data_IF_937063671264
#
_entry.id   IF_937063671264
#
_cell.length_a   1.000
_cell.length_b   1.000
_cell.length_c   1.000
_cell.angle_alpha   90.00
_cell.angle_beta   90.00
_cell.angle_gamma   90.00
#
_symmetry.space_group_name_H-M   'P 1'
#
loop_
_entity.id
_entity.type
_entity.pdbx_description
1 polymer ?
#
# COMPACT_ATOMS: atom_id res chain seq x y z
N UNK A 1 -35.33 -28.94 3.10
CA UNK A 1 -34.85 -28.40 1.74
C UNK A 1 -34.59 -27.01 2.18
N UNK A 2 -35.16 -26.09 2.56
CA UNK A 2 -35.14 -24.82 2.49
C UNK A 2 -33.81 -24.47 4.07
N UNK A 3 -34.18 -24.94 4.48
CA UNK A 3 -32.92 -25.23 5.84
C UNK A 3 -31.36 -25.70 5.16
N UNK A 4 -31.49 -26.82 4.35
CA UNK A 4 -30.41 -26.80 3.90
C UNK A 4 -29.41 -25.97 3.23
N UNK A 5 -30.50 -25.61 1.82
CA UNK A 5 -29.65 -24.38 1.05
C UNK A 5 -29.47 -23.00 1.85
N UNK A 6 -29.86 -22.70 2.77
CA UNK A 6 -29.36 -21.73 3.84
C UNK A 6 -28.30 -22.07 4.70
N UNK A 7 -27.45 -23.13 4.61
CA UNK A 7 -26.21 -23.48 5.44
C UNK A 7 -24.94 -23.55 4.41
N UNK A 8 -25.13 -23.34 2.84
CA UNK A 8 -24.42 -23.98 2.03
C UNK A 8 -23.39 -22.44 2.30
N UNK A 9 -22.04 -22.93 1.97
CA UNK A 9 -20.78 -22.18 2.40
C UNK A 9 -20.80 -21.01 1.13
N UNK A 10 -21.23 -20.10 1.20
CA UNK A 10 -21.28 -19.00 0.02
C UNK A 10 -20.05 -18.83 -0.41
N UNK A 11 -18.37 -19.12 0.37
CA UNK A 11 -17.10 -18.73 -0.38
C UNK A 11 -17.08 -20.72 -0.90
N UNK A 12 -16.56 -20.50 -1.74
CA UNK A 12 -15.80 -22.14 -2.13
C UNK A 12 -15.17 -21.86 -3.04
N UNK A 13 -14.34 -22.95 -2.96
CA UNK A 13 -12.39 -23.21 -3.86
C UNK A 13 -12.75 -23.22 -5.02
N UNK A 14 -11.99 -22.47 -5.71
CA UNK A 14 -11.71 -22.09 -7.31
C UNK A 14 -10.48 -22.05 -7.75
N UNK A 15 -10.67 -23.51 -9.06
CA UNK A 15 -9.39 -23.41 -9.46
C UNK A 15 -9.41 -21.93 -10.68
N UNK A 16 -7.96 -21.34 -10.47
CA UNK A 16 -7.66 -20.26 -11.20
C UNK A 16 -6.82 -20.49 -12.26
N UNK A 17 -7.72 -20.81 -13.46
CA UNK A 17 -6.83 -20.45 -15.14
C UNK A 17 -6.86 -19.70 -15.69
N UNK A 18 -6.58 -18.45 -15.19
CA UNK A 18 -6.98 -16.74 -15.98
C UNK A 18 -5.51 -16.53 -16.26
N UNK A 19 -4.62 -17.19 -15.48
CA UNK A 19 -3.24 -16.30 -15.94
C UNK A 19 -2.96 -15.61 -15.20
N UNK A 20 -3.30 -15.05 -14.02
CA UNK A 20 -3.00 -13.97 -13.33
C UNK A 20 -3.27 -14.68 -11.53
N UNK A 21 -2.03 -15.22 -11.48
CA UNK A 21 -1.42 -14.94 -10.26
C UNK A 21 -2.26 -14.50 -9.10
N UNK A 22 -1.97 -13.22 -9.33
CA UNK A 22 -2.95 -12.49 -8.06
C UNK A 22 -3.89 -11.56 -8.32
N UNK A 23 -4.73 -12.82 -8.77
CA UNK A 23 -6.23 -12.10 -9.16
C UNK A 23 -6.74 -11.39 -8.20
N UNK A 24 -7.32 -10.10 -8.22
CA UNK A 24 -8.36 -9.52 -7.40
C UNK A 24 -9.60 -9.82 -6.87
N UNK A 25 -10.19 -10.92 -8.00
CA UNK A 25 -11.59 -11.38 -7.12
C UNK A 25 -11.58 -13.06 -7.09
N UNK A 26 -10.08 -13.32 -6.68
CA UNK A 26 -10.34 -14.96 -7.07
C UNK A 26 -9.20 -15.45 -4.95
N UNK A 27 -9.08 -13.82 -4.58
CA UNK A 27 -8.37 -14.36 -3.26
C UNK A 27 -7.06 -13.41 -3.37
N UNK A 28 -6.80 -13.06 -4.41
CA UNK A 28 -5.12 -12.77 -4.21
C UNK A 28 -4.08 -13.81 -4.04
N UNK A 29 -3.19 -13.80 -3.51
CA UNK A 29 -2.24 -14.27 -3.07
C UNK A 29 -2.62 -15.80 -1.81
N UNK A 30 -2.06 -17.31 -2.12
CA UNK A 30 -2.60 -18.30 -1.53
C UNK A 30 -2.16 -17.84 -0.16
N UNK A 31 -2.19 -19.11 1.08
CA UNK A 31 -1.14 -18.51 2.30
C UNK A 31 -0.56 -19.86 1.86
N UNK A 32 0.92 -19.82 2.45
CA UNK A 32 1.27 -21.47 2.77
C UNK A 32 0.97 -22.26 3.76
N UNK A 33 1.27 -23.18 3.70
CA UNK A 33 0.53 -24.98 4.93
C UNK A 33 1.20 -24.41 6.43
N UNK A 34 2.40 -23.49 6.16
CA UNK A 34 2.31 -23.40 7.87
C UNK A 34 2.25 -22.49 8.42
N UNK A 35 1.46 -20.81 7.54
CA UNK A 35 0.60 -20.34 7.86
C UNK A 35 -0.65 -20.23 8.43
N UNK A 36 -1.26 -21.14 8.01
CA UNK A 36 -2.34 -21.64 7.74
C UNK A 36 -2.99 -22.69 8.74
N UNK A 37 -1.90 -23.50 9.08
CA UNK A 37 -1.45 -24.21 10.51
C UNK A 37 -1.49 -23.60 11.65
N UNK A 38 -0.36 -22.23 11.66
CA UNK A 38 -0.47 -21.60 12.96
C UNK A 38 -1.67 -20.68 12.79
N UNK A 39 -2.33 -19.90 12.05
CA UNK A 39 -3.71 -19.31 11.93
C UNK A 39 -4.60 -19.92 12.45
N UNK A 40 -4.82 -21.44 12.11
CA UNK A 40 -5.47 -21.84 12.80
C UNK A 40 -5.97 -22.49 14.34
N UNK A 41 -4.48 -22.64 14.60
CA UNK A 41 -4.04 -22.96 16.14
C UNK A 41 -4.25 -22.08 16.92
N UNK A 42 -3.37 -21.00 16.29
CA UNK A 42 -4.02 -19.55 17.25
C UNK A 42 -5.50 -19.01 17.11
N UNK A 43 -6.09 -19.08 16.20
CA UNK A 43 -7.72 -18.99 16.10
C UNK A 43 -8.56 -19.19 17.09
N UNK A 44 -8.24 -20.77 16.99
CA UNK A 44 -9.24 -21.75 18.33
C UNK A 44 -8.58 -21.72 19.23
N UNK A 45 -8.23 -20.52 20.06
CA UNK A 45 -7.68 -20.53 21.30
C UNK A 45 -6.94 -18.74 21.76
N UNK A 46 -7.38 -19.41 23.18
CA UNK A 46 -6.64 -17.85 23.86
C UNK A 46 -5.51 -17.42 22.92
N UNK A 47 -4.62 -16.11 22.87
CA UNK A 47 -3.34 -15.52 22.57
C UNK A 47 -2.74 -14.47 22.94
N UNK A 48 -1.46 -14.43 23.31
CA UNK A 48 -1.00 -13.25 23.40
C UNK A 48 -0.88 -11.85 22.37
N UNK A 49 -2.02 -11.68 21.97
CA UNK A 49 -1.99 -10.67 21.03
C UNK A 49 -1.71 -9.36 21.45
N UNK A 50 -2.15 -9.10 22.36
CA UNK A 50 -2.06 -7.90 23.01
C UNK A 50 -1.18 -7.90 24.79
N UNK A 51 -0.73 -8.88 24.90
CA UNK A 51 -0.27 -9.53 25.87
C UNK A 51 1.25 -9.94 25.97
N UNK A 52 1.79 -8.99 27.20
CA UNK A 52 3.37 -9.45 27.09
C UNK A 52 3.65 -10.77 28.25
N UNK A 53 3.99 -11.92 28.11
CA UNK A 53 4.12 -13.11 28.62
C UNK A 53 5.05 -12.90 29.81
N UNK A 54 6.26 -12.21 29.67
CA UNK A 54 7.31 -11.77 30.55
C UNK A 54 6.89 -10.80 31.70
N UNK A 55 6.01 -9.83 31.30
CA UNK A 55 5.95 -9.57 32.23
C UNK A 55 4.07 -9.45 32.49
N UNK A 56 3.38 -9.76 32.18
CA UNK A 56 2.19 -9.88 32.42
C UNK A 56 1.01 -8.89 32.28
N UNK A 57 2.20 -7.79 31.47
CA UNK A 57 1.22 -6.52 31.09
C UNK A 57 0.72 -6.00 29.78
N UNK A 58 -0.07 -5.02 29.53
CA UNK A 58 -0.61 -5.12 28.00
C UNK A 58 0.56 -4.55 27.31
N UNK A 59 0.66 -5.48 25.73
CA UNK A 59 1.28 -5.04 24.59
C UNK A 59 1.14 -4.31 23.52
N UNK A 60 1.59 -3.91 22.48
CA UNK A 60 1.34 -3.66 21.33
C UNK A 60 0.87 -4.38 20.23
N UNK A 61 -0.42 -4.50 19.02
CA UNK A 61 -0.20 -5.60 18.40
C UNK A 61 0.28 -5.65 17.38
N UNK A 62 0.30 -4.57 16.90
CA UNK A 62 2.11 -4.82 15.91
C UNK A 62 3.43 -4.74 16.34
N UNK A 63 3.65 -5.00 17.78
CA UNK A 63 4.90 -5.76 17.96
C UNK A 63 5.09 -7.13 17.53
N UNK A 64 4.48 -7.57 17.40
CA UNK A 64 4.47 -9.00 17.00
C UNK A 64 4.73 -9.37 15.47
N UNK A 65 5.40 -7.98 14.51
CA UNK A 65 5.59 -8.26 13.06
C UNK A 65 6.64 -7.19 12.33
N UNK A 66 6.67 -6.00 13.77
CA UNK A 66 7.31 -5.42 13.27
C UNK A 66 9.04 -5.82 13.34
N UNK A 67 9.59 -6.45 14.15
CA UNK A 67 11.02 -6.63 14.08
C UNK A 67 10.99 -7.15 12.78
N UNK A 68 10.23 -8.53 12.36
CA UNK A 68 10.10 -9.37 11.30
C UNK A 68 10.32 -8.47 10.10
N UNK A 69 9.70 -7.25 9.64
CA UNK A 69 9.23 -6.67 8.71
C UNK A 69 10.83 -5.69 8.57
N UNK A 70 10.84 -5.48 9.35
CA UNK A 70 12.24 -4.57 9.52
C UNK A 70 13.32 -5.20 9.01
N UNK A 71 13.42 -6.53 9.67
CA UNK A 71 14.71 -7.45 9.40
C UNK A 71 14.17 -8.32 7.40
N UNK A 72 13.25 -7.63 6.99
CA UNK A 72 12.96 -8.37 5.91
C UNK A 72 13.24 -7.13 4.63
N UNK A 73 12.54 -5.96 5.05
CA UNK A 73 12.75 -5.22 4.28
C UNK A 73 14.26 -3.55 4.52
N UNK A 74 14.83 -3.97 5.49
CA UNK A 74 15.94 -3.09 6.01
C UNK A 74 15.26 -1.31 6.50
N UNK A 75 13.84 -1.40 6.84
CA UNK A 75 13.48 -0.62 7.12
C UNK A 75 13.66 0.06 8.78
N UNK A 76 13.47 0.72 9.48
CA UNK A 76 13.53 1.34 10.70
C UNK A 76 12.42 0.86 11.41
N UNK A 77 11.66 1.10 11.03
CA UNK A 77 10.28 0.44 11.64
C UNK A 77 9.35 0.20 10.82
N UNK A 78 8.10 -0.59 11.45
CA UNK A 78 6.69 -1.01 10.52
C UNK A 78 5.79 -1.15 11.36
N UNK A 79 4.64 -0.64 10.42
CA UNK A 79 3.40 -0.94 10.86
C UNK A 79 2.49 -1.24 9.79
N UNK A 80 1.60 -2.43 10.56
CA UNK A 80 0.57 -3.43 9.86
C UNK A 80 -1.23 -2.83 9.46
N UNK A 81 -1.76 -2.15 8.91
CA UNK A 81 -2.60 -2.01 8.68
C UNK A 81 -3.25 -3.11 7.51
N UNK A 82 -4.85 -3.28 8.03
CA UNK A 82 -5.78 -4.01 6.88
C UNK A 82 -5.85 -4.07 5.65
N UNK A 83 -5.20 -3.22 4.78
CA UNK A 83 -5.21 -2.81 3.68
C UNK A 83 -4.23 -1.52 2.78
N UNK A 84 -3.78 -2.09 1.36
CA UNK A 84 -2.96 -1.00 0.80
C UNK A 84 -3.57 0.85 0.78
N UNK A 85 -5.05 0.56 0.99
CA UNK A 85 -5.74 2.20 0.88
C UNK A 85 -5.62 2.57 2.48
N UNK A 86 -5.88 1.57 3.29
CA UNK A 86 -5.47 2.40 4.75
C UNK A 86 -4.00 2.90 4.99
N UNK A 87 -3.40 1.84 4.33
CA UNK A 87 -1.79 2.29 4.64
C UNK A 87 -1.43 3.72 3.54
N UNK A 88 -1.65 4.10 2.35
CA UNK A 88 -1.72 4.95 1.74
C UNK A 88 -2.14 6.09 2.81
N UNK A 89 -3.48 6.22 2.91
CA UNK A 89 -4.12 7.41 3.66
C UNK A 89 -3.74 7.86 4.80
N UNK A 90 -2.83 6.54 5.56
CA UNK A 90 -2.30 6.80 6.68
C UNK A 90 -1.09 7.82 6.59
N UNK A 91 -0.08 7.23 6.06
CA UNK A 91 0.85 7.95 5.53
C UNK A 91 0.35 9.36 5.27
N UNK A 92 0.07 9.73 4.11
CA UNK A 92 -0.40 11.44 3.53
C UNK A 92 -1.24 11.93 4.87
N UNK A 93 -2.29 11.18 5.26
CA UNK A 93 -2.64 11.90 6.48
C UNK A 93 -1.90 12.80 7.36
N UNK A 94 -0.66 11.56 7.61
CA UNK A 94 0.08 12.17 8.96
C UNK A 94 1.25 12.71 8.36
N UNK A 95 1.68 12.64 7.56
CA UNK A 95 3.34 13.25 6.77
C UNK A 95 2.72 14.33 6.18
N UNK A 96 1.83 14.80 5.26
CA UNK A 96 1.54 15.58 4.28
C UNK A 96 0.01 16.47 4.71
N UNK A 97 -0.93 16.31 5.64
CA UNK A 97 -2.31 16.63 5.76
C UNK A 97 -2.20 18.44 5.42
N UNK A 98 -2.32 18.68 4.79
CA UNK A 98 -2.63 20.35 4.39
C UNK A 98 -1.23 20.83 3.43
N UNK A 99 -1.07 19.65 3.00
CA UNK A 99 0.34 20.22 2.19
C UNK A 99 0.21 19.41 0.32
N UNK A 100 1.12 20.00 -0.46
CA UNK A 100 0.87 19.34 -1.81
C UNK A 100 2.20 18.27 -1.96
N UNK A 101 1.05 17.36 -2.27
CA UNK A 101 1.83 16.08 -2.82
C UNK A 101 1.70 15.96 -3.91
N UNK A 102 3.44 15.71 -4.62
CA UNK A 102 3.46 15.36 -5.84
C UNK A 102 3.46 13.92 -6.44
N UNK A 103 2.71 13.98 -7.50
CA UNK A 103 2.84 12.92 -8.21
C UNK A 103 3.15 12.69 -9.67
N UNK A 104 3.39 11.66 -10.36
CA UNK A 104 3.40 11.53 -11.67
C UNK A 104 1.41 11.67 -12.37
N UNK A 105 1.71 12.33 -13.28
CA UNK A 105 0.06 11.78 -14.27
C UNK A 105 -0.01 10.52 -14.52
N UNK A 106 0.63 10.26 -14.90
CA UNK A 106 1.47 8.74 -15.48
C UNK A 106 0.97 7.81 -14.44
N UNK A 107 0.97 7.85 -13.13
CA UNK A 107 0.61 7.45 -11.92
C UNK A 107 -0.39 7.34 -11.09
N UNK A 108 -1.35 8.45 -11.50
CA UNK A 108 -2.81 8.33 -11.07
C UNK A 108 -3.74 7.11 -11.68
N UNK A 109 -3.67 6.21 -10.84
CA UNK A 109 -4.09 4.99 -10.82
C UNK A 109 -5.38 4.39 -10.09
N UNK A 110 -6.33 3.99 -10.72
CA UNK A 110 -7.86 2.95 -10.47
C UNK A 110 -7.63 1.75 -10.08
N UNK A 111 -7.99 1.16 -9.10
CA UNK A 111 -8.20 -0.68 -8.90
C UNK A 111 -8.89 -1.07 -8.22
N UNK A 112 -9.36 -2.09 -8.81
CA UNK A 112 -10.42 -2.70 -8.14
C UNK A 112 -11.86 -1.63 -7.96
N UNK A 113 -12.20 -0.66 -8.88
CA UNK A 113 -13.07 -0.17 -9.05
C UNK A 113 -14.10 1.05 -7.79
N UNK A 114 -12.85 1.60 -7.18
CA UNK A 114 -13.22 2.35 -6.22
C UNK A 114 -12.01 2.81 -5.77
N UNK A 115 -10.70 2.18 -5.48
CA UNK A 115 -9.37 2.97 -5.05
C UNK A 115 -9.09 3.64 -6.25
N UNK A 116 -9.13 4.96 -6.02
CA UNK A 116 -8.74 6.06 -6.83
C UNK A 116 -7.83 6.94 -6.26
N UNK A 117 -6.15 6.58 -6.68
CA UNK A 117 -5.49 8.03 -6.27
C UNK A 117 -5.65 9.34 -5.57
N UNK A 118 -5.97 10.18 -7.04
CA UNK A 118 -6.73 11.45 -6.36
C UNK A 118 -7.67 11.47 -5.41
N UNK A 119 -8.50 10.76 -4.82
CA UNK A 119 -9.74 10.26 -4.17
C UNK A 119 -9.26 10.37 -2.61
N UNK A 120 -8.41 9.50 -2.77
CA UNK A 120 -7.37 8.99 -0.77
C UNK A 120 -6.42 10.16 -1.08
N UNK A 121 -5.63 10.88 -1.73
CA UNK A 121 -5.48 12.49 -1.87
C UNK A 121 -6.23 13.58 -1.02
N UNK A 122 -7.47 13.36 -1.31
CA UNK A 122 -8.43 14.31 -1.13
C UNK A 122 -9.02 13.88 0.55
N UNK A 123 -8.90 12.68 0.92
CA UNK A 123 -9.78 11.98 1.70
C UNK A 123 -8.32 12.08 2.64
N UNK A 124 -7.34 12.48 2.52
CA UNK A 124 -6.28 12.28 3.44
C UNK A 124 -5.80 13.94 3.94
N UNK A 125 -6.55 14.76 3.04
CA UNK A 125 -6.32 16.22 3.60
C UNK A 125 -5.43 16.52 2.75
N UNK A 126 -4.83 16.44 1.66
CA UNK A 126 -3.65 16.32 1.19
C UNK A 126 -4.45 17.46 -0.27
N UNK A 127 -3.17 18.13 -0.87
CA UNK A 127 -3.55 18.82 -1.93
C UNK A 127 -2.81 17.84 -3.21
N UNK A 128 -3.55 17.34 -3.95
CA UNK A 128 -2.86 16.57 -5.47
C UNK A 128 -2.49 18.03 -6.09
N UNK A 129 -0.83 17.81 -6.51
CA UNK A 129 -0.03 18.33 -7.47
C UNK A 129 0.52 17.11 -8.82
N UNK A 130 -0.17 17.39 -9.41
CA UNK A 130 0.27 16.27 -10.80
C UNK A 130 1.36 16.97 -11.79
N UNK A 131 2.25 16.08 -12.15
CA UNK A 131 3.13 16.32 -12.83
C UNK A 131 3.25 15.78 -14.10
N UNK A 132 4.10 16.21 -15.12
CA UNK A 132 4.63 15.55 -16.13
C UNK A 132 3.16 15.18 -16.83
N UNK A 133 2.96 14.23 -17.82
CA UNK A 133 1.86 13.88 -18.98
C UNK A 133 1.43 12.48 -18.81
N UNK A 134 0.47 12.07 -19.16
CA UNK A 134 -0.43 10.81 -19.32
C UNK A 134 1.18 9.85 -19.06
N UNK A 135 1.93 9.53 -20.02
CA UNK A 135 3.08 8.83 -20.77
C UNK A 135 4.47 9.20 -20.33
N UNK A 136 4.77 10.54 -20.20
CA UNK A 136 6.13 10.49 -20.05
C UNK A 136 5.87 11.97 -18.47
N UNK A 137 6.95 11.52 -17.64
CA UNK A 137 7.39 12.59 -16.22
C UNK A 137 9.06 12.39 -16.49
N UNK A 138 9.20 13.62 -16.40
CA UNK A 138 10.86 13.67 -16.23
C UNK A 138 11.14 14.25 -14.72
N UNK A 139 12.51 14.34 -14.36
CA UNK A 139 12.55 14.41 -13.06
C UNK A 139 12.39 15.46 -12.70
N UNK A 140 13.01 16.93 -14.62
CA UNK A 140 12.92 18.20 -14.52
C UNK A 140 11.37 18.42 -13.91
N UNK A 141 10.05 18.08 -14.24
CA UNK A 141 8.88 18.19 -14.04
C UNK A 141 9.11 18.24 -12.18
N UNK A 142 9.37 17.32 -11.73
CA UNK A 142 9.24 17.53 -10.16
C UNK A 142 10.04 18.70 -9.75
N UNK A 143 10.91 18.47 -10.18
CA UNK A 143 11.86 19.66 -9.73
C UNK A 143 11.35 21.53 -9.87
N UNK A 144 10.45 21.58 -10.60
CA UNK A 144 9.52 22.92 -11.27
C UNK A 144 8.50 22.74 -10.31
N UNK A 145 8.18 21.54 -9.75
CA UNK A 145 6.79 22.19 -9.41
C UNK A 145 6.97 22.07 -7.54
N UNK A 146 8.50 21.99 -7.35
CA UNK A 146 8.74 22.28 -5.74
C UNK A 146 8.46 23.74 -5.38
N UNK A 147 7.91 23.97 -4.44
CA UNK A 147 7.60 24.52 -3.94
C UNK A 147 8.03 25.26 -2.27
N UNK A 148 6.99 25.89 -1.50
CA UNK A 148 7.50 25.67 0.16
C UNK A 148 6.18 25.37 0.17
N UNK A 149 4.91 25.01 0.13
CA UNK A 149 3.94 24.07 0.11
C UNK A 149 3.63 22.33 -0.33
N UNK A 150 4.80 22.16 -0.86
CA UNK A 150 5.32 20.85 -0.86
C UNK A 150 5.69 19.96 -0.17
N UNK A 151 4.89 18.73 0.21
CA UNK A 151 5.02 18.13 1.93
C UNK A 151 6.00 16.75 1.40
N UNK A 152 5.34 16.44 0.11
CA UNK A 152 5.69 15.16 0.06
C UNK A 152 5.91 14.61 -2.01
N UNK A 153 6.93 13.95 -2.35
CA UNK A 153 6.97 13.47 -3.25
C UNK A 153 6.37 11.92 -3.51
N UNK A 154 5.22 11.62 -3.99
CA UNK A 154 5.10 10.55 -4.45
C UNK A 154 5.31 9.35 -5.19
N UNK A 155 5.61 8.05 -5.44
CA UNK A 155 5.63 7.82 -6.20
C UNK A 155 4.34 6.08 -6.08
N UNK A 156 3.68 6.15 -7.78
CA UNK A 156 2.83 4.77 -7.44
C UNK A 156 3.03 3.99 -8.28
N UNK A 157 3.11 2.35 -8.25
CA UNK A 157 3.17 1.85 -8.77
C UNK A 157 1.66 1.57 -9.97
N UNK A 158 1.73 1.22 -11.76
CA UNK A 158 0.61 1.24 -12.52
C UNK A 158 0.26 -0.56 -12.50
N UNK A 159 0.04 -0.86 -11.31
CA UNK A 159 -0.67 -2.10 -11.02
C UNK A 159 -1.13 -3.08 -12.09
N UNK A 160 -2.09 -2.35 -12.52
CA UNK A 160 -3.15 -3.16 -13.43
C UNK A 160 -3.35 -2.48 -15.02
N UNK A 161 -2.08 -1.82 -15.45
CA UNK A 161 -1.99 -1.44 -16.50
C UNK A 161 -0.72 -0.78 -16.99
N UNK A 162 -0.28 -1.44 -18.33
CA UNK A 162 0.91 -0.60 -18.82
C UNK A 162 0.95 0.67 -19.67
N UNK A 163 1.92 1.56 -19.91
CA UNK A 163 2.01 2.26 -20.98
C UNK A 163 2.97 1.89 -22.08
N UNK A 164 2.39 1.66 -23.28
CA UNK A 164 3.81 1.02 -24.32
C UNK A 164 4.45 2.14 -25.29
N UNK A 165 5.10 2.56 -26.01
CA UNK A 165 5.67 3.55 -26.51
C UNK A 165 6.52 4.41 -26.37
N UNK A 166 6.50 5.70 -26.41
CA UNK A 166 7.43 6.76 -26.41
C UNK A 166 6.63 7.14 -25.04
N UNK A 167 7.37 6.80 -23.56
CA UNK A 167 7.42 6.69 -22.06
C UNK A 167 8.38 7.04 -21.58
N UNK A 168 8.65 7.83 -20.43
CA UNK A 168 9.30 8.31 -19.57
C UNK A 168 8.83 8.37 -18.13
N UNK A 169 9.61 7.63 -17.06
CA UNK A 169 9.25 7.10 -15.54
C UNK A 169 10.27 7.98 -15.04
N UNK A 170 9.66 8.99 -14.04
CA UNK A 170 11.18 8.93 -12.82
C UNK A 170 11.37 7.91 -11.94
N UNK A 171 12.77 7.02 -11.37
CA UNK A 171 12.49 6.09 -10.69
C UNK A 171 12.56 6.73 -8.77
N UNK A 172 12.43 5.58 -8.41
CA UNK A 172 12.29 5.85 -6.79
C UNK A 172 13.77 6.12 -6.62
N UNK A 173 14.33 6.13 -6.83
CA UNK A 173 15.99 6.33 -6.57
C UNK A 173 16.41 8.02 -6.79
N UNK A 174 15.85 8.53 -8.22
CA UNK A 174 15.97 9.44 -8.36
C UNK A 174 15.14 10.51 -7.32
N UNK A 175 13.77 10.12 -6.81
CA UNK A 175 12.97 11.20 -5.90
C UNK A 175 13.50 10.90 -4.66
N UNK A 176 14.36 9.89 -3.93
CA UNK A 176 14.69 10.04 -3.03
C UNK A 176 16.03 10.53 -3.10
N UNK A 177 16.61 10.63 -3.86
CA UNK A 177 17.98 11.74 -4.34
C UNK A 177 17.35 13.28 -4.02
N UNK A 178 15.88 13.46 -4.80
CA UNK A 178 15.50 14.95 -4.69
C UNK A 178 15.28 15.17 -3.26
N UNK A 179 14.33 14.12 -2.76
CA UNK A 179 13.84 14.68 -1.76
C UNK A 179 14.58 15.09 -0.35
N UNK A 180 15.64 14.12 -0.60
CA UNK A 180 16.98 14.10 0.73
C UNK A 180 17.52 15.84 -0.07
N UNK A 181 17.78 15.92 -1.42
CA UNK A 181 18.73 17.23 -1.90
C UNK A 181 17.40 18.40 -0.93
N UNK A 182 15.97 18.25 -1.38
CA UNK A 182 15.06 19.38 -0.67
C UNK A 182 14.60 19.07 0.50
N UNK A 183 15.24 18.27 1.17
CA UNK A 183 14.37 17.83 2.44
C UNK A 183 13.05 18.18 2.53
N UNK A 184 12.67 17.02 1.66
CA UNK A 184 11.25 16.70 1.20
C UNK A 184 10.78 14.97 1.73
N UNK A 185 9.81 14.78 2.07
CA UNK A 185 8.88 13.37 2.49
C UNK A 185 8.98 12.70 0.69
N UNK A 186 9.70 11.35 0.69
CA UNK A 186 9.52 10.35 0.10
C UNK A 186 8.49 9.14 0.33
N UNK A 187 7.64 9.43 -0.53
CA UNK A 187 6.98 7.91 -0.34
C UNK A 187 6.68 7.44 -1.69
N UNK A 188 6.45 5.54 -1.71
CA UNK A 188 6.53 4.95 -2.63
C UNK A 188 5.52 3.71 -2.43
N UNK A 189 4.52 3.96 -2.97
CA UNK A 189 3.46 3.02 -3.17
C UNK A 189 3.43 1.93 -4.06
N UNK A 190 4.06 0.91 -3.55
CA UNK A 190 4.22 -0.27 -3.98
C UNK A 190 3.36 -1.19 -5.19
N UNK A 191 2.16 -0.94 -5.27
CA UNK A 191 0.64 -1.87 -4.92
C UNK A 191 0.76 -3.06 -4.47
N UNK A 192 -0.02 -3.47 -5.87
CA UNK A 192 -0.31 -5.25 -5.46
C UNK A 192 0.49 -5.71 -6.54
#
# INVERSE_FOLDING_TARGET
KLAGEKTKPRLVPLINATGVVLHTNLGRALLCEDAFSNISAIASSYSNLELRIETGKRGIRYEAVDDLICELTGAESAIVVNNNAGAVLLCLNTLAEHTEVIVSRGELVEIGGSFRVPDVMTKSGCILKEVGTTNRTHLRDYVNAINEETGMLLKVHTSNYRIDGFTASVSIKELAALGQEKNIAVMEDLGS
#
